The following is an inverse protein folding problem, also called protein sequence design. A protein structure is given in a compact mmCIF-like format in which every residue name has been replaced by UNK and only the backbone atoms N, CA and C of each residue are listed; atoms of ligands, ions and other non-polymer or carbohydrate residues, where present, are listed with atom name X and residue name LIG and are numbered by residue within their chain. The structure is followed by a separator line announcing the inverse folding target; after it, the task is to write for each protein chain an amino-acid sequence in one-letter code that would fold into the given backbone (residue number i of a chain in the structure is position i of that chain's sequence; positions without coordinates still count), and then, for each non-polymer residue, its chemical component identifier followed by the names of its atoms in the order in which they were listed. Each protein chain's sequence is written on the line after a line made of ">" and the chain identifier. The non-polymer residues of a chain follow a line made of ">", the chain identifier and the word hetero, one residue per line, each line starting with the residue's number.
data_IF_394553088645
#
_entry.id   IF_394553088645
#
_cell.length_a   1.000
_cell.length_b   1.000
_cell.length_c   1.000
_cell.angle_alpha   90.00
_cell.angle_beta   90.00
_cell.angle_gamma   90.00
#
_symmetry.space_group_name_H-M   'P 1'
#
loop_
_entity.id
_entity.type
_entity.pdbx_description
1 polymer ?
#
# COMPACT_ATOMS: atom_id res chain seq x y z
N UNK A 1 -30.94 -32.92 39.20
CA UNK A 1 -30.54 -33.26 41.27
C UNK A 1 -29.72 -33.96 40.56
N UNK A 2 -28.41 -34.05 41.82
CA UNK A 2 -27.13 -34.33 41.75
C UNK A 2 -27.10 -35.93 42.13
N UNK A 3 -26.11 -36.82 40.70
CA UNK A 3 -25.75 -37.49 41.75
C UNK A 3 -24.25 -37.88 40.94
N UNK A 4 -22.77 -38.01 41.34
CA UNK A 4 -22.07 -38.46 40.78
C UNK A 4 -21.23 -39.90 41.06
N UNK A 5 -19.73 -40.33 41.04
CA UNK A 5 -18.85 -41.23 41.09
C UNK A 5 -19.29 -42.83 40.38
N UNK A 6 -18.37 -43.42 40.54
CA UNK A 6 -17.42 -43.57 41.23
C UNK A 6 -15.98 -43.91 40.42
N UNK A 7 -14.54 -43.74 41.16
CA UNK A 7 -13.49 -43.52 40.59
C UNK A 7 -12.64 -45.09 41.18
N UNK A 8 -11.96 -45.68 40.55
CA UNK A 8 -11.05 -46.91 40.65
C UNK A 8 -9.84 -46.73 39.75
N UNK A 9 -8.21 -46.40 39.91
CA UNK A 9 -7.71 -47.33 40.74
C UNK A 9 -7.53 -48.53 41.04
N UNK A 10 -6.43 -49.03 40.87
CA UNK A 10 -5.03 -48.83 40.81
C UNK A 10 -4.34 -48.47 39.67
N UNK A 11 -3.13 -49.47 39.25
CA UNK A 11 -1.93 -49.89 40.09
C UNK A 11 -0.50 -49.22 39.78
N UNK A 12 0.22 -50.08 39.58
CA UNK A 12 2.39 -49.64 40.13
C UNK A 12 2.75 -50.30 39.15
N UNK A 13 3.82 -49.99 38.45
CA UNK A 13 5.25 -50.95 37.74
C UNK A 13 6.14 -50.14 37.28
N UNK A 14 7.39 -50.35 37.58
CA UNK A 14 8.78 -49.95 37.19
C UNK A 14 9.58 -50.77 37.00
N UNK A 15 10.93 -50.29 36.57
CA UNK A 15 12.18 -51.35 36.55
C UNK A 15 12.11 -51.41 34.91
N UNK A 16 13.69 -51.50 34.17
CA UNK A 16 14.48 -50.71 34.02
C UNK A 16 15.29 -51.15 32.88
N UNK A 17 16.06 -49.87 32.20
CA UNK A 17 17.20 -50.16 31.15
C UNK A 17 16.79 -51.13 29.80
N UNK A 18 17.01 -50.34 28.75
CA UNK A 18 17.29 -50.90 27.18
C UNK A 18 18.17 -49.58 26.32
N UNK A 19 18.82 -49.75 26.57
CA UNK A 19 20.41 -48.55 25.83
C UNK A 19 20.87 -49.57 24.42
N UNK A 20 20.40 -49.13 23.35
CA UNK A 20 20.65 -48.91 21.75
C UNK A 20 20.98 -47.54 21.56
N UNK A 21 21.66 -47.00 21.10
CA UNK A 21 21.91 -45.55 20.19
C UNK A 21 21.86 -45.86 18.44
N UNK A 22 20.50 -46.18 18.06
CA UNK A 22 20.58 -45.82 16.52
C UNK A 22 20.82 -44.20 16.26
N UNK A 23 21.91 -44.38 15.94
CA UNK A 23 22.07 -42.45 15.19
C UNK A 23 21.28 -42.77 14.44
N UNK A 24 20.07 -41.62 14.51
CA UNK A 24 19.16 -40.84 13.33
C UNK A 24 20.34 -40.19 13.09
N UNK A 25 20.42 -40.22 11.50
CA UNK A 25 20.95 -39.52 10.71
C UNK A 25 20.28 -37.83 10.58
N UNK A 26 21.19 -37.37 10.70
CA UNK A 26 20.37 -35.83 10.53
C UNK A 26 20.16 -35.20 9.34
N UNK A 27 19.34 -35.90 8.79
CA UNK A 27 18.98 -35.44 7.48
C UNK A 27 19.14 -33.79 7.38
N UNK A 28 20.00 -33.10 7.04
CA UNK A 28 20.33 -31.73 7.56
C UNK A 28 19.07 -31.30 5.96
N UNK A 29 18.35 -30.63 6.47
CA UNK A 29 17.11 -30.14 5.67
C UNK A 29 18.00 -28.84 5.08
N UNK A 30 18.58 -28.60 4.11
CA UNK A 30 19.20 -27.68 3.04
C UNK A 30 17.82 -27.17 2.66
N UNK A 31 17.93 -25.80 3.18
CA UNK A 31 16.63 -24.91 3.13
C UNK A 31 16.81 -24.34 1.41
N UNK A 32 16.86 -24.99 0.37
CA UNK A 32 16.73 -24.52 -0.66
C UNK A 32 15.18 -23.76 -1.10
N UNK A 33 15.12 -22.49 -0.23
CA UNK A 33 13.98 -22.01 0.34
C UNK A 33 13.01 -20.74 -0.25
N UNK A 34 13.89 -20.25 -1.43
CA UNK A 34 13.80 -19.14 -2.42
C UNK A 34 14.99 -17.94 -1.45
N UNK A 35 15.22 -17.22 -2.48
CA UNK A 35 15.78 -15.77 -1.95
C UNK A 35 14.37 -15.01 -2.89
N UNK A 36 13.62 -14.68 -1.82
CA UNK A 36 12.53 -13.72 -2.13
C UNK A 36 13.43 -12.76 -2.76
N UNK A 37 13.46 -12.50 -4.38
CA UNK A 37 13.65 -11.40 -5.38
C UNK A 37 12.66 -10.47 -5.04
N UNK A 38 12.31 -9.65 -4.02
CA UNK A 38 11.30 -8.66 -3.47
C UNK A 38 11.79 -7.26 -4.95
N UNK A 39 11.30 -7.55 -6.13
CA UNK A 39 11.33 -6.60 -6.75
C UNK A 39 10.67 -5.38 -6.45
N UNK A 40 11.84 -4.36 -5.85
CA UNK A 40 12.18 -3.33 -4.71
C UNK A 40 10.99 -2.09 -5.47
N UNK A 41 9.84 -1.85 -4.83
CA UNK A 41 9.01 -1.26 -5.70
C UNK A 41 9.77 0.01 -5.24
N UNK A 42 9.30 0.92 -6.78
CA UNK A 42 10.17 2.45 -6.89
C UNK A 42 10.28 3.57 -6.18
N UNK A 43 9.72 3.14 -4.53
CA UNK A 43 9.54 4.51 -3.68
C UNK A 43 11.01 5.28 -3.31
N UNK A 44 12.00 4.40 -4.03
CA UNK A 44 13.59 5.22 -3.71
C UNK A 44 13.81 6.47 -4.38
N UNK A 45 13.18 7.70 -4.99
CA UNK A 45 13.41 8.47 -6.33
C UNK A 45 13.95 9.27 -5.49
N UNK A 46 13.50 9.60 -3.94
CA UNK A 46 14.30 10.55 -3.31
C UNK A 46 15.42 10.38 -2.31
N UNK A 47 15.84 9.09 -1.92
CA UNK A 47 16.81 8.87 -1.22
C UNK A 47 17.66 7.85 -1.88
N UNK A 48 19.01 8.15 -1.62
CA UNK A 48 20.00 6.72 -2.38
C UNK A 48 19.82 5.37 -1.42
N UNK A 49 20.39 4.21 -1.72
CA UNK A 49 20.10 3.00 -0.59
C UNK A 49 21.10 3.31 0.35
N UNK A 50 21.93 4.45 0.12
CA UNK A 50 23.11 3.94 1.47
C UNK A 50 22.55 4.89 2.25
N UNK A 51 22.19 6.22 1.67
CA UNK A 51 21.14 7.17 3.29
C UNK A 51 20.33 6.25 3.56
N UNK A 52 19.65 5.72 2.94
CA UNK A 52 18.36 4.69 3.31
C UNK A 52 18.63 4.08 4.31
N UNK A 53 19.60 2.61 4.27
CA UNK A 53 20.34 1.43 4.75
C UNK A 53 20.66 2.48 6.51
N UNK A 54 21.72 3.69 6.55
CA UNK A 54 22.09 4.10 7.63
C UNK A 54 20.77 4.54 8.39
N UNK A 55 19.74 5.40 7.57
CA UNK A 55 18.93 5.89 8.84
C UNK A 55 17.91 4.23 9.23
N UNK A 56 18.10 3.22 8.54
CA UNK A 56 17.49 2.48 9.06
C UNK A 56 18.04 1.39 10.44
N UNK A 57 19.29 1.96 10.15
CA UNK A 57 20.21 1.18 11.22
C UNK A 57 20.59 2.42 12.22
N UNK A 58 19.94 3.48 12.18
CA UNK A 58 20.03 4.60 13.06
C UNK A 58 18.41 4.31 14.04
N UNK A 59 17.69 3.65 13.67
CA UNK A 59 16.18 3.40 14.25
C UNK A 59 15.32 3.77 13.57
N UNK A 60 15.63 4.63 12.43
CA UNK A 60 14.18 4.99 12.02
C UNK A 60 13.22 4.78 10.98
N UNK A 61 12.19 4.51 11.09
CA UNK A 61 11.13 3.56 10.28
C UNK A 61 11.15 4.56 8.34
N UNK A 62 10.79 3.03 7.92
CA UNK A 62 11.05 3.14 6.60
C UNK A 62 10.01 4.94 6.02
N UNK A 63 8.73 4.46 7.32
CA UNK A 63 7.76 6.29 6.89
C UNK A 63 8.21 7.23 6.90
N UNK A 64 9.23 7.12 7.96
CA UNK A 64 9.87 8.71 8.33
C UNK A 64 10.83 9.07 7.73
N UNK A 65 11.50 7.82 7.27
CA UNK A 65 12.94 7.84 6.09
C UNK A 65 12.01 8.78 4.53
N UNK A 66 11.39 8.24 4.39
CA UNK A 66 10.40 8.69 3.47
C UNK A 66 9.88 10.40 3.39
N UNK A 67 9.21 10.37 4.39
CA UNK A 67 8.67 11.92 4.09
C UNK A 67 9.48 12.49 4.90
N UNK A 68 10.79 12.21 5.54
CA UNK A 68 11.83 13.45 5.31
C UNK A 68 12.37 13.44 4.31
N UNK A 69 12.63 12.82 3.49
CA UNK A 69 13.10 12.88 1.78
C UNK A 69 12.33 13.55 1.15
N UNK A 70 11.02 13.38 1.37
CA UNK A 70 10.05 13.90 0.90
C UNK A 70 10.29 15.61 0.78
N UNK A 71 10.08 15.98 2.10
CA UNK A 71 10.17 17.36 2.53
C UNK A 71 11.78 17.84 2.30
N UNK A 72 12.91 16.94 2.40
CA UNK A 72 14.16 17.84 2.03
C UNK A 72 14.43 18.06 0.45
N UNK A 73 13.66 17.03 -0.05
CA UNK A 73 13.64 17.54 -1.76
C UNK A 73 12.91 19.05 -1.92
N UNK A 74 11.89 19.50 -1.51
CA UNK A 74 11.06 20.48 -1.66
C UNK A 74 11.47 21.55 -1.10
N UNK A 75 12.25 21.61 0.17
CA UNK A 75 12.69 22.31 1.42
C UNK A 75 14.53 23.01 0.91
N UNK A 76 15.03 22.07 0.02
CA UNK A 76 16.47 22.10 -0.44
C UNK A 76 17.23 21.92 0.56
N UNK A 77 17.20 20.71 1.31
CA UNK A 77 18.10 20.56 2.71
C UNK A 77 18.24 18.84 2.54
N UNK A 78 18.50 18.32 3.55
CA UNK A 78 19.09 16.77 4.01
C UNK A 78 18.16 16.25 4.48
N UNK A 79 18.25 15.29 3.99
CA UNK A 79 17.52 13.99 5.11
C UNK A 79 17.46 14.24 6.46
N UNK A 80 19.23 14.05 6.95
CA UNK A 80 18.94 14.15 8.62
C UNK A 80 18.84 15.58 9.28
N UNK A 81 18.98 16.80 8.17
CA UNK A 81 18.52 17.95 8.72
C UNK A 81 16.69 17.43 9.21
N UNK A 82 15.89 17.31 8.06
CA UNK A 82 14.68 16.91 8.16
C UNK A 82 14.56 16.14 9.31
N UNK A 83 15.05 15.24 9.33
CA UNK A 83 14.59 14.14 10.70
C UNK A 83 15.42 14.87 11.98
N UNK A 84 16.29 15.80 12.02
CA UNK A 84 17.06 16.38 13.13
C UNK A 84 15.65 17.57 13.80
N UNK A 85 14.81 18.35 13.07
CA UNK A 85 13.53 18.85 13.08
C UNK A 85 12.55 18.31 13.72
N UNK A 86 12.29 17.18 12.80
CA UNK A 86 11.44 16.65 13.18
C UNK A 86 11.14 15.80 14.41
N UNK A 87 12.30 15.18 15.30
CA UNK A 87 12.59 15.06 16.63
C UNK A 87 12.60 16.22 17.71
N UNK A 88 12.62 17.28 17.14
CA UNK A 88 12.21 18.29 17.72
C UNK A 88 10.87 19.21 17.99
N UNK A 89 10.26 19.12 17.21
CA UNK A 89 9.03 19.30 16.35
C UNK A 89 7.64 18.51 16.99
N UNK A 90 7.95 17.98 18.20
CA UNK A 90 7.31 16.94 19.05
C UNK A 90 6.66 15.58 17.35
N UNK A 91 7.60 15.55 16.90
CA UNK A 91 7.32 14.15 15.24
C UNK A 91 6.49 14.57 15.05
N UNK A 92 5.74 15.77 15.10
CA UNK A 92 4.80 16.57 13.89
C UNK A 92 5.21 16.63 12.51
N UNK A 93 5.06 15.94 11.54
CA UNK A 93 5.47 16.45 10.01
C UNK A 93 4.81 17.81 9.51
N UNK A 94 3.52 18.14 10.10
CA UNK A 94 3.06 19.47 9.51
C UNK A 94 3.97 20.61 10.02
N UNK A 95 4.70 20.16 11.50
CA UNK A 95 5.39 21.65 12.13
C UNK A 95 6.26 21.23 11.09
N UNK A 96 7.06 20.35 11.60
CA UNK A 96 8.05 20.00 10.50
C UNK A 96 9.00 20.79 8.76
N UNK A 97 7.12 20.46 8.47
CA UNK A 97 7.37 20.88 6.88
C UNK A 97 7.02 22.64 6.67
N UNK A 98 6.66 23.24 8.01
CA UNK A 98 6.42 24.67 8.17
C UNK A 98 7.54 25.63 8.92
N UNK A 99 8.19 24.76 9.20
CA UNK A 99 9.78 25.10 9.72
C UNK A 99 10.42 25.76 7.89
N UNK A 100 9.92 24.64 7.43
CA UNK A 100 10.70 24.59 6.16
C UNK A 100 10.16 25.42 5.17
N UNK A 101 8.89 25.98 5.44
CA UNK A 101 8.31 26.90 4.34
C UNK A 101 7.24 26.00 3.63
N UNK A 102 6.92 24.92 4.08
CA UNK A 102 6.30 23.92 3.39
C UNK A 102 4.80 23.74 3.87
N UNK A 103 3.94 23.64 3.12
CA UNK A 103 2.55 23.57 3.14
C UNK A 103 2.48 22.07 3.02
N UNK A 104 2.16 21.29 3.84
CA UNK A 104 1.86 19.44 3.72
C UNK A 104 0.64 19.17 2.34
N UNK A 105 -0.37 20.17 2.79
CA UNK A 105 -1.93 20.33 2.43
C UNK A 105 -2.00 20.60 0.68
N UNK A 106 -1.40 21.89 0.75
CA UNK A 106 -0.89 22.32 -1.03
C UNK A 106 -0.19 21.36 -1.67
N UNK A 107 1.24 21.02 -0.87
CA UNK A 107 1.90 19.76 -1.96
C UNK A 107 1.13 18.53 -2.52
N UNK A 108 0.14 18.21 -1.44
CA UNK A 108 -0.55 17.33 -1.97
C UNK A 108 -1.72 17.55 -3.03
N UNK A 109 -2.06 18.41 -3.05
CA UNK A 109 -3.41 18.73 -3.40
C UNK A 109 -2.31 19.84 -5.15
N UNK A 110 -1.65 19.84 -4.99
CA UNK A 110 -0.82 20.39 -6.31
C UNK A 110 -0.48 19.04 -7.19
N UNK A 111 0.37 17.78 -5.71
CA UNK A 111 0.52 16.47 -6.65
C UNK A 111 -0.45 15.79 -7.49
N UNK A 112 -1.99 16.03 -6.39
CA UNK A 112 -3.60 15.60 -6.94
C UNK A 112 -3.67 16.08 -8.30
N UNK A 113 -3.33 17.44 -8.45
CA UNK A 113 -3.85 18.34 -9.53
C UNK A 113 -3.17 17.80 -10.72
N UNK A 114 -1.46 18.34 -10.64
CA UNK A 114 -0.79 17.52 -12.00
C UNK A 114 -0.99 16.27 -12.01
N UNK A 115 -1.41 15.41 -11.44
CA UNK A 115 -1.90 13.96 -11.46
C UNK A 115 -2.99 13.64 -12.43
N UNK A 116 -3.99 14.59 -12.17
CA UNK A 116 -5.49 15.09 -13.11
C UNK A 116 -5.35 15.44 -14.07
N UNK A 117 -4.58 16.68 -14.79
CA UNK A 117 -4.05 16.92 -15.45
C UNK A 117 -3.20 16.09 -16.80
N UNK A 118 -2.44 15.41 -16.21
CA UNK A 118 -1.64 14.39 -16.83
C UNK A 118 -2.81 13.02 -17.55
N UNK A 119 -3.92 12.97 -16.72
CA UNK A 119 -4.57 12.01 -17.23
C UNK A 119 -5.96 12.64 -18.47
N UNK A 120 -6.09 14.08 -17.92
CA UNK A 120 -6.52 14.63 -19.29
C UNK A 120 -5.85 14.88 -20.52
N UNK A 121 -4.77 15.67 -20.22
CA UNK A 121 -3.50 15.10 -21.54
C UNK A 121 -3.41 13.98 -22.26
N UNK A 122 -4.23 12.73 -21.61
CA UNK A 122 -3.97 11.55 -22.17
C UNK A 122 -5.72 11.07 -21.56
N UNK A 123 -6.71 11.89 -22.23
CA UNK A 123 -8.20 11.50 -21.78
C UNK A 123 -8.39 10.08 -22.41
N UNK A 124 -7.99 10.10 -24.10
CA UNK A 124 -8.59 8.72 -24.51
C UNK A 124 -8.59 7.91 -23.94
N UNK A 125 -6.62 7.56 -24.31
CA UNK A 125 -5.80 6.44 -23.56
C UNK A 125 -6.21 5.53 -22.47
N UNK A 126 -6.72 6.83 -21.36
CA UNK A 126 -7.49 6.28 -20.36
C UNK A 126 -8.45 6.18 -20.39
N UNK A 127 -9.31 6.68 -21.23
CA UNK A 127 -10.57 5.60 -21.21
C UNK A 127 -10.95 4.65 -21.43
N UNK A 128 -10.40 4.02 -23.06
CA UNK A 128 -10.38 3.21 -23.45
C UNK A 128 -9.36 2.19 -22.52
N UNK A 129 -8.76 2.26 -21.45
CA UNK A 129 -8.33 1.33 -20.83
C UNK A 129 -8.84 1.19 -19.44
N UNK A 130 -9.88 2.01 -19.03
CA UNK A 130 -10.56 2.37 -17.97
C UNK A 130 -11.47 1.28 -18.42
N UNK A 131 -12.21 1.21 -19.75
CA UNK A 131 -13.25 0.52 -19.93
C UNK A 131 -13.14 -0.87 -20.16
N UNK A 132 -12.08 -1.22 -20.86
CA UNK A 132 -11.48 -2.30 -20.76
C UNK A 132 -11.46 -3.12 -19.41
N UNK A 133 -10.42 -2.32 -18.53
CA UNK A 133 -10.37 -3.05 -17.65
C UNK A 133 -11.65 -3.35 -16.65
N UNK A 134 -12.79 -2.47 -16.46
CA UNK A 134 -13.75 -2.57 -15.77
C UNK A 134 -15.03 -2.99 -16.70
N UNK A 135 -14.85 -3.44 -17.93
CA UNK A 135 -16.36 -4.00 -19.11
C UNK A 135 -17.28 -3.11 -19.19
N UNK A 136 -16.55 -1.84 -18.83
CA UNK A 136 -17.61 -0.48 -19.43
C UNK A 136 -17.50 -0.26 -21.35
N UNK A 137 -18.32 0.60 -21.56
CA UNK A 137 -18.60 1.21 -23.01
C UNK A 137 -17.59 2.70 -22.35
N UNK A 138 -16.71 3.16 -23.58
CA UNK A 138 -15.70 4.25 -23.66
C UNK A 138 -17.21 5.90 -23.36
N UNK A 139 -18.79 5.45 -24.02
CA UNK A 139 -19.34 6.27 -23.68
C UNK A 139 -19.82 6.11 -21.87
N UNK A 140 -20.09 5.12 -21.64
CA UNK A 140 -20.19 4.88 -19.75
C UNK A 140 -19.14 6.15 -19.66
N UNK A 141 -17.75 5.97 -19.28
CA UNK A 141 -17.36 6.38 -18.92
C UNK A 141 -16.60 7.79 -19.05
N UNK A 142 -17.15 8.52 -20.32
CA UNK A 142 -17.14 9.70 -20.86
C UNK A 142 -18.41 10.40 -19.86
N UNK A 143 -19.45 9.50 -19.94
CA UNK A 143 -21.00 10.08 -19.22
C UNK A 143 -20.41 10.57 -18.05
N UNK A 144 -19.26 9.89 -17.32
CA UNK A 144 -19.36 10.31 -15.73
C UNK A 144 -18.11 11.43 -15.94
N UNK A 145 -17.06 11.64 -16.62
CA UNK A 145 -16.14 12.61 -16.62
C UNK A 145 -17.23 13.96 -16.95
N UNK A 146 -17.94 13.75 -17.85
CA UNK A 146 -18.77 14.85 -18.56
C UNK A 146 -19.61 15.64 -16.86
N UNK A 147 -20.19 14.11 -16.50
CA UNK A 147 -20.68 14.79 -14.80
C UNK A 147 -19.62 14.96 -13.54
N UNK A 148 -18.27 15.70 -14.51
CA UNK A 148 -17.38 16.23 -12.90
C UNK A 148 -16.59 15.11 -12.40
N UNK A 149 -16.64 13.87 -12.94
CA UNK A 149 -15.85 12.59 -12.37
C UNK A 149 -14.64 12.79 -12.57
N UNK A 150 -13.19 13.27 -11.76
CA UNK A 150 -12.23 13.52 -12.44
C UNK A 150 -12.14 11.97 -12.56
N UNK A 151 -11.18 11.65 -13.71
CA UNK A 151 -10.13 11.06 -13.98
C UNK A 151 -9.45 9.66 -13.35
N UNK A 152 -8.45 10.98 -12.27
CA UNK A 152 -7.58 9.81 -11.28
C UNK A 152 -8.99 9.48 -10.20
N UNK A 153 -10.09 10.09 -10.40
CA UNK A 153 -10.99 9.15 -9.50
C UNK A 153 -11.74 7.58 -10.21
N UNK A 154 -11.84 7.91 -11.47
CA UNK A 154 -12.32 6.86 -12.19
C UNK A 154 -11.51 5.75 -11.79
N UNK A 155 -10.08 5.46 -12.80
CA UNK A 155 -9.34 4.95 -12.61
C UNK A 155 -8.63 4.40 -10.92
N UNK A 156 -8.89 4.71 -10.02
CA UNK A 156 -9.13 4.69 -8.70
C UNK A 156 -10.52 4.06 -8.31
N UNK A 157 -10.95 4.25 -8.38
CA UNK A 157 -12.67 3.65 -8.61
C UNK A 157 -12.49 2.17 -9.14
N UNK A 158 -12.45 2.04 -10.50
CA UNK A 158 -12.00 0.62 -11.31
C UNK A 158 -11.13 -0.30 -10.49
N UNK A 159 -9.93 -0.06 -9.89
CA UNK A 159 -9.45 -0.51 -8.79
C UNK A 159 -9.72 -1.24 -7.69
N UNK A 160 -10.81 -0.18 -7.16
CA UNK A 160 -11.50 -0.47 -5.96
C UNK A 160 -12.55 -1.35 -6.23
N UNK A 161 -12.98 -1.37 -7.40
CA UNK A 161 -14.45 -1.77 -7.72
C UNK A 161 -13.67 -3.41 -8.38
N UNK A 162 -12.47 -3.75 -8.76
CA UNK A 162 -11.79 -4.75 -9.00
C UNK A 162 -11.79 -5.70 -7.68
N UNK A 163 -11.43 -5.65 -6.26
CA UNK A 163 -10.99 -5.62 -5.14
C UNK A 163 -11.76 -6.04 -4.84
N UNK A 164 -12.91 -5.25 -4.82
CA UNK A 164 -14.35 -5.19 -3.65
C UNK A 164 -15.04 -6.38 -4.59
N UNK A 165 -14.82 -6.51 -5.50
CA UNK A 165 -15.65 -8.00 -6.50
C UNK A 165 -16.91 -6.97 -6.84
N UNK A 166 -16.82 -5.23 -6.82
CA UNK A 166 -18.31 -4.47 -7.32
C UNK A 166 -18.24 -3.94 -8.41
N UNK A 167 -19.35 -3.72 -9.17
CA UNK A 167 -19.28 -3.27 -10.40
C UNK A 167 -19.22 -1.11 -10.38
N UNK A 168 -18.00 -0.92 -11.33
CA UNK A 168 -17.32 0.59 -11.19
C UNK A 168 -18.63 1.53 -11.01
N UNK A 169 -19.95 1.09 -11.74
CA UNK A 169 -21.25 1.92 -11.55
C UNK A 169 -21.27 2.59 -10.55
N UNK A 170 -21.59 1.23 -9.57
CA UNK A 170 -21.59 1.54 -7.96
C UNK A 170 -20.79 2.60 -7.63
N UNK A 171 -19.86 2.38 -7.33
CA UNK A 171 -18.79 3.33 -6.89
C UNK A 171 -19.00 5.06 -7.34
N UNK A 172 -19.05 5.16 -8.70
CA UNK A 172 -19.29 6.38 -9.28
C UNK A 172 -20.48 7.11 -8.77
N UNK A 173 -21.76 6.17 -8.38
CA UNK A 173 -22.84 6.72 -7.82
C UNK A 173 -22.68 7.14 -6.00
N UNK A 174 -21.68 6.41 -5.49
CA UNK A 174 -21.50 6.67 -4.34
C UNK A 174 -20.63 8.11 -4.17
N UNK A 175 -19.71 8.17 -5.51
CA UNK A 175 -19.14 9.71 -5.25
C UNK A 175 -19.98 10.77 -5.80
N UNK A 176 -21.20 10.37 -6.40
CA UNK A 176 -21.95 11.42 -6.78
C UNK A 176 -23.22 11.71 -5.31
N UNK A 177 -22.91 11.13 -4.53
CA UNK A 177 -23.89 11.01 -3.38
C UNK A 177 -22.62 11.75 -2.35
N UNK A 178 -21.57 11.96 -2.18
CA UNK A 178 -20.45 13.32 -2.06
C UNK A 178 -19.11 12.00 -1.00
N UNK A 179 -19.64 10.58 -1.26
CA UNK A 179 -19.00 10.05 -0.16
C UNK A 179 -17.19 10.37 -1.19
N UNK A 180 -16.22 9.63 0.43
CA UNK A 180 -14.71 10.04 -0.50
C UNK A 180 -14.09 8.60 -0.39
N UNK A 181 -13.02 8.19 -1.15
CA UNK A 181 -12.66 6.80 -1.25
C UNK A 181 -12.24 6.28 -0.05
N UNK A 182 -12.08 7.68 1.25
CA UNK A 182 -11.73 6.86 2.52
C UNK A 182 -13.07 6.17 2.87
N UNK A 183 -13.77 6.88 2.66
CA UNK A 183 -15.32 6.23 3.26
C UNK A 183 -16.20 4.84 2.51
N UNK A 184 -15.38 4.46 1.40
CA UNK A 184 -15.82 3.42 0.39
C UNK A 184 -14.94 2.49 0.84
N UNK A 185 -13.48 2.68 1.10
CA UNK A 185 -12.78 1.40 1.61
C UNK A 185 -13.04 1.17 3.27
N UNK A 186 -13.01 1.86 3.95
CA UNK A 186 -13.86 1.78 5.01
C UNK A 186 -15.19 1.08 5.35
N UNK A 187 -15.98 1.49 4.81
CA UNK A 187 -17.22 1.02 4.78
C UNK A 187 -17.04 -0.60 3.95
N UNK A 188 -16.33 -0.58 2.83
CA UNK A 188 -16.34 -1.96 2.07
C UNK A 188 -15.13 -2.77 2.45
N UNK A 189 -14.16 -2.65 3.90
CA UNK A 189 -13.17 -3.64 4.25
C UNK A 189 -11.88 -3.77 3.51
N UNK A 190 -11.57 -2.52 3.01
CA UNK A 190 -11.04 -3.38 1.60
C UNK A 190 -9.50 -3.22 1.96
N UNK A 191 -9.01 -4.10 1.51
CA UNK A 191 -7.12 -4.22 1.60
C UNK A 191 -6.71 -3.45 0.48
N UNK A 192 -5.77 -2.31 1.34
CA UNK A 192 -5.28 -0.93 0.86
C UNK A 192 -3.97 -1.17 0.10
N UNK A 193 -3.38 -2.56 0.42
CA UNK A 193 -2.29 -3.02 -0.39
C UNK A 193 -2.62 -3.53 -2.29
N UNK A 194 -3.91 -4.33 -2.26
CA UNK A 194 -4.74 -4.98 -3.06
C UNK A 194 -4.73 -3.95 -4.10
N UNK A 195 -5.24 -2.71 -3.36
CA UNK A 195 -6.22 -1.71 -4.06
C UNK A 195 -4.57 -0.60 -4.84
N UNK A 196 -3.20 -1.07 -4.41
CA UNK A 196 -2.14 -0.24 -4.72
C UNK A 196 -1.82 -1.20 -5.70
N UNK A 197 -1.90 -2.44 -5.68
CA UNK A 197 -1.47 -3.50 -6.49
C UNK A 197 -2.43 -2.98 -7.87
N UNK A 198 -3.42 -3.35 -7.91
CA UNK A 198 -4.35 -3.19 -9.36
C UNK A 198 -4.64 -1.55 -9.57
N UNK A 199 -4.57 -0.28 -9.35
CA UNK A 199 -4.21 0.74 -9.42
C UNK A 199 -2.43 1.04 -10.01
N UNK A 200 -1.33 0.20 -9.62
CA UNK A 200 -0.56 0.61 -10.35
C UNK A 200 -0.50 -0.67 -11.25
N UNK A 201 -1.28 -2.16 -11.57
CA UNK A 201 -1.03 -2.35 -12.91
C UNK A 201 -1.95 -1.57 -14.01
N UNK A 202 -3.17 -0.88 -13.51
CA UNK A 202 -3.77 -0.10 -14.41
C UNK A 202 -3.10 0.72 -15.31
N UNK A 203 -2.40 1.60 -14.56
CA UNK A 203 -1.99 2.60 -14.15
C UNK A 203 -0.67 2.63 -14.80
N UNK A 204 0.39 1.49 -15.26
CA UNK A 204 1.11 0.65 -16.15
C UNK A 204 0.63 0.83 -17.45
N UNK A 205 -0.04 -0.16 -17.62
CA UNK A 205 -0.76 -0.18 -19.08
C UNK A 205 -1.26 1.14 -19.69
N UNK A 206 -2.31 1.92 -19.14
CA UNK A 206 -2.29 3.30 -19.38
C UNK A 206 -0.93 3.77 -20.00
N UNK A 207 0.19 3.99 -18.99
CA UNK A 207 1.84 4.27 -19.36
C UNK A 207 1.73 3.66 -20.40
N UNK A 208 2.13 2.97 -20.83
CA UNK A 208 2.30 2.16 -22.03
C UNK A 208 1.81 2.47 -23.39
N UNK A 209 0.53 2.14 -23.57
CA UNK A 209 -0.71 3.03 -24.48
C UNK A 209 0.07 4.46 -24.52
N UNK A 210 0.47 5.07 -23.73
CA UNK A 210 0.41 6.63 -23.78
C UNK A 210 1.73 7.03 -24.75
N UNK A 211 2.65 6.00 -24.79
CA UNK A 211 4.01 5.80 -25.44
C UNK A 211 4.19 5.48 -27.12
N UNK A 212 3.09 5.13 -27.29
CA UNK A 212 2.95 4.32 -28.79
C UNK A 212 2.23 5.10 -29.98
#
# INVERSE_FOLDING_TARGET
>A
MVSRDLLKKWVFGIIVFGFILAQSTIITYAENGRHHEIKRDHHHHFINEGDLNRLLDQGYSKDEILRAAHIAKYSNKKVDDVLNVYKKNDSSWEKTAEHYGLDLKKLKEQYQEHKEKYLQEHKNEVIENVAEYSGKTEDEINSWVDKGISLRFIVVGAAIAKVSNKDLSELIKLKQEGLSFKDMKDSLNIDKEKVRAEKKALMKKIKEDIKD
#
